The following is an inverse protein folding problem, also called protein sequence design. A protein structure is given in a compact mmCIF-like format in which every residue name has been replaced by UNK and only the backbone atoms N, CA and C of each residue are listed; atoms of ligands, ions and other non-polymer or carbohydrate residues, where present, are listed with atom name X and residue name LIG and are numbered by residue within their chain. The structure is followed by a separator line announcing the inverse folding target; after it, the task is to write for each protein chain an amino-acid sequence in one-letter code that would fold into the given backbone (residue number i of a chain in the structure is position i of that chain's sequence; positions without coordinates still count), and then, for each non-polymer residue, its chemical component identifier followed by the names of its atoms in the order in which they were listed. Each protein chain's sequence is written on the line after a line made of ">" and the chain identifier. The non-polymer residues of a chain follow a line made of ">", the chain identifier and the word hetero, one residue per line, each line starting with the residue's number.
data_IF_002587045590
#
_entry.id   IF_002587045590
#
_cell.length_a   1.000
_cell.length_b   1.000
_cell.length_c   1.000
_cell.angle_alpha   90.00
_cell.angle_beta   90.00
_cell.angle_gamma   90.00
#
_symmetry.space_group_name_H-M   'P 1'
#
loop_
_entity.id
_entity.type
_entity.pdbx_description
1 polymer ?
#
# COMPACT_ATOMS: atom_id res chain seq x y z
N UNK A 1 -19.40 18.42 -1.08
CA UNK A 1 -19.71 18.05 -2.82
C UNK A 1 -18.77 18.24 -3.67
N UNK A 2 -19.03 16.26 -3.98
CA UNK A 2 -17.60 15.93 -5.08
C UNK A 2 -18.09 16.60 -6.24
N UNK A 3 -17.08 17.54 -7.43
CA UNK A 3 -17.41 17.74 -8.60
C UNK A 3 -16.42 16.88 -9.15
N UNK A 4 -17.17 15.95 -9.88
CA UNK A 4 -16.28 15.06 -11.42
C UNK A 4 -15.82 16.23 -12.07
N UNK A 5 -14.57 16.18 -12.82
CA UNK A 5 -14.18 16.47 -14.35
C UNK A 5 -14.76 16.03 -15.11
N UNK A 6 -15.42 16.64 -16.43
CA UNK A 6 -15.84 15.75 -17.88
C UNK A 6 -15.13 15.33 -18.09
N UNK A 7 -13.64 15.49 -18.02
CA UNK A 7 -12.43 14.55 -18.59
C UNK A 7 -12.30 13.60 -17.16
N UNK A 8 -12.44 13.30 -16.57
CA UNK A 8 -12.41 12.10 -15.00
C UNK A 8 -11.95 11.17 -15.55
N UNK A 9 -10.81 10.30 -15.11
CA UNK A 9 -10.53 9.09 -15.95
C UNK A 9 -10.90 7.72 -14.86
N UNK A 10 -11.30 8.07 -13.60
CA UNK A 10 -11.62 7.49 -12.81
C UNK A 10 -13.57 7.88 -12.44
N UNK A 11 -14.56 7.23 -12.16
CA UNK A 11 -15.72 7.40 -12.18
C UNK A 11 -15.97 7.47 -10.22
N UNK A 12 -16.46 8.41 -9.99
CA UNK A 12 -17.11 8.65 -8.40
C UNK A 12 -17.21 7.14 -8.05
N UNK A 13 -19.00 6.91 -8.66
CA UNK A 13 -20.18 5.91 -8.29
C UNK A 13 -19.00 4.48 -7.94
N UNK A 14 -18.12 4.62 -8.46
CA UNK A 14 -16.77 2.92 -8.85
C UNK A 14 -16.94 2.84 -7.27
N UNK A 15 -16.14 4.52 -7.09
CA UNK A 15 -15.37 4.45 -5.60
C UNK A 15 -16.52 4.35 -4.72
N UNK A 16 -17.45 5.00 -4.64
CA UNK A 16 -18.58 5.08 -3.50
C UNK A 16 -19.10 3.43 -3.69
N UNK A 17 -19.82 2.77 -4.53
CA UNK A 17 -20.09 1.51 -4.58
C UNK A 17 -18.77 0.57 -3.33
N UNK A 18 -17.98 1.24 -3.73
CA UNK A 18 -16.36 0.46 -2.81
C UNK A 18 -16.47 0.74 -1.49
N UNK A 19 -16.53 1.43 -0.77
CA UNK A 19 -16.65 2.32 0.02
C UNK A 19 -17.54 1.68 1.08
N UNK A 20 -16.72 0.17 1.53
CA UNK A 20 -17.83 -0.87 2.41
C UNK A 20 -17.30 -1.33 3.48
N UNK A 21 -15.46 -0.68 4.05
CA UNK A 21 -14.58 -1.32 4.90
C UNK A 21 -15.60 -0.42 6.19
N UNK A 22 -15.60 -1.07 7.24
CA UNK A 22 -15.86 0.03 8.06
C UNK A 22 -14.60 0.17 9.15
N UNK A 23 -13.91 -1.24 9.75
CA UNK A 23 -12.61 -1.34 10.22
C UNK A 23 -11.35 -0.50 9.21
N UNK A 24 -10.42 0.48 9.94
CA UNK A 24 -9.49 0.87 9.33
C UNK A 24 -8.56 0.20 10.35
N UNK A 25 -7.07 0.31 9.53
CA UNK A 25 -6.07 -0.31 10.64
C UNK A 25 -5.80 1.08 11.03
N UNK A 26 -5.36 1.00 12.74
CA UNK A 26 -4.99 2.23 13.39
C UNK A 26 -3.61 1.51 13.73
N UNK A 27 -2.45 2.25 13.19
CA UNK A 27 -1.20 2.02 13.65
C UNK A 27 -0.75 2.18 15.48
N UNK A 28 -0.56 1.20 16.41
CA UNK A 28 -0.12 1.66 17.97
C UNK A 28 0.50 2.70 18.48
N UNK A 29 0.65 3.28 18.94
CA UNK A 29 1.59 4.62 19.54
C UNK A 29 2.50 3.84 20.04
N UNK A 30 3.43 4.39 20.28
CA UNK A 30 4.84 3.39 21.17
C UNK A 30 4.10 2.77 22.72
N UNK A 31 3.17 4.13 23.14
CA UNK A 31 2.73 3.62 24.36
C UNK A 31 1.89 2.30 24.31
N UNK A 32 1.08 2.39 23.49
CA UNK A 32 -0.20 1.02 23.07
C UNK A 32 0.88 -0.29 22.60
N UNK A 33 1.74 -0.09 22.17
CA UNK A 33 3.04 -0.93 22.14
C UNK A 33 3.77 -1.57 23.40
N UNK A 34 4.00 -1.05 23.86
CA UNK A 34 3.98 -1.94 25.23
C UNK A 34 3.24 -2.13 26.76
N UNK A 35 2.00 -1.88 26.12
CA UNK A 35 0.45 -1.95 26.33
C UNK A 35 0.33 -3.61 26.15
N UNK A 36 0.46 -3.72 24.80
CA UNK A 36 -0.06 -4.89 24.57
C UNK A 36 -1.30 -4.90 23.98
N UNK A 37 -1.60 -3.74 23.58
CA UNK A 37 -3.15 -3.79 23.24
C UNK A 37 -3.70 -4.38 21.75
N UNK A 38 -4.45 -5.38 21.60
CA UNK A 38 -4.82 -5.64 20.53
C UNK A 38 -4.52 -4.46 19.38
N UNK A 39 -4.41 -5.66 18.06
CA UNK A 39 -4.19 -4.87 17.15
C UNK A 39 -5.83 -4.64 16.45
N UNK A 40 -6.11 -2.99 15.78
CA UNK A 40 -7.37 -2.72 15.63
C UNK A 40 -7.94 -3.65 14.76
N UNK A 41 -7.17 -4.42 13.48
CA UNK A 41 -7.73 -5.55 12.73
C UNK A 41 -7.81 -6.85 13.48
N UNK A 42 -8.63 -6.92 12.87
CA UNK A 42 -8.60 -9.16 13.00
C UNK A 42 -7.23 -9.57 12.71
N UNK A 43 -7.21 -10.54 13.79
CA UNK A 43 -5.81 -11.54 13.22
C UNK A 43 -5.96 -11.97 11.92
N UNK A 44 -4.71 -12.32 11.36
CA UNK A 44 -4.54 -12.50 9.72
C UNK A 44 -5.12 -13.75 9.78
N UNK A 45 -5.81 -13.86 8.70
CA UNK A 45 -6.16 -15.16 7.89
C UNK A 45 -5.08 -15.72 7.53
N UNK A 46 -4.78 -17.20 7.28
CA UNK A 46 -3.32 -17.70 6.53
C UNK A 46 -3.66 -17.74 5.50
N UNK A 47 -4.81 -16.99 4.39
CA UNK A 47 -4.92 -16.89 3.08
C UNK A 47 -4.63 -15.49 2.33
N UNK A 48 -4.83 -14.86 3.70
CA UNK A 48 -4.46 -13.34 3.68
C UNK A 48 -2.85 -13.03 3.73
N UNK A 49 -2.82 -11.80 2.60
CA UNK A 49 -1.50 -11.21 2.14
C UNK A 49 -2.02 -9.66 2.53
N UNK A 50 -0.48 -9.08 3.15
CA UNK A 50 -0.75 -7.63 3.97
C UNK A 50 0.94 -7.35 3.55
N UNK A 51 0.41 -5.89 2.83
CA UNK A 51 1.32 -5.14 1.61
C UNK A 51 1.69 -3.47 2.54
N UNK A 52 2.49 -2.86 2.60
CA UNK A 52 2.71 -2.29 2.67
C UNK A 52 3.10 -1.26 1.68
N UNK A 53 2.66 -0.11 1.18
CA UNK A 53 2.92 0.54 0.07
C UNK A 53 3.67 1.90 0.15
N UNK A 54 4.18 2.31 -0.84
CA UNK A 54 5.03 3.43 -0.02
C UNK A 54 5.51 4.81 -1.54
N UNK A 55 4.84 5.53 -1.94
CA UNK A 55 5.54 6.41 -2.48
C UNK A 55 6.64 7.36 -1.37
N UNK A 56 7.71 7.86 -1.83
CA UNK A 56 8.92 8.33 -0.77
C UNK A 56 9.23 9.90 -2.23
N UNK A 57 9.12 10.69 -1.27
CA UNK A 57 8.88 12.33 -1.30
C UNK A 57 10.16 12.43 -0.63
N UNK A 58 11.40 12.87 -1.48
CA UNK A 58 12.61 13.50 -0.56
C UNK A 58 12.52 15.23 -0.79
N UNK A 59 12.57 16.22 0.82
CA UNK A 59 13.06 17.27 0.61
C UNK A 59 14.48 17.65 0.37
N UNK A 60 14.58 17.07 -1.49
CA UNK A 60 15.90 17.47 -1.65
C UNK A 60 15.82 19.20 -1.59
N UNK A 61 17.06 20.05 -1.25
CA UNK A 61 17.42 21.18 -0.66
C UNK A 61 16.99 22.04 -2.38
N UNK A 62 16.05 21.94 -3.50
CA UNK A 62 15.67 22.49 -4.12
C UNK A 62 14.64 23.10 -4.11
N UNK A 63 14.56 24.40 -3.32
CA UNK A 63 13.13 25.34 -3.47
C UNK A 63 12.22 25.16 -4.33
N UNK A 64 11.78 24.10 -4.92
CA UNK A 64 10.10 24.36 -5.72
C UNK A 64 9.24 24.34 -4.08
N UNK A 65 8.52 24.97 -4.35
CA UNK A 65 6.99 25.82 -3.91
C UNK A 65 5.89 24.61 -3.64
N UNK A 66 6.34 22.97 -4.38
CA UNK A 66 5.22 21.65 -4.53
C UNK A 66 6.11 21.27 -3.41
N UNK A 67 6.20 21.31 -2.18
CA UNK A 67 6.14 19.93 -1.18
C UNK A 67 5.67 18.48 -1.92
N UNK A 68 6.69 17.89 -2.32
CA UNK A 68 5.89 16.29 -2.77
C UNK A 68 5.98 15.78 -0.86
N UNK A 69 4.76 15.15 -0.74
CA UNK A 69 4.26 14.55 0.13
C UNK A 69 5.03 12.86 -0.20
N UNK A 70 5.50 12.06 1.04
CA UNK A 70 5.67 10.74 1.45
C UNK A 70 3.93 10.21 1.72
N UNK A 71 3.65 9.02 0.95
CA UNK A 71 1.93 8.60 1.33
C UNK A 71 2.63 7.06 1.54
N UNK A 72 2.19 6.46 2.81
CA UNK A 72 2.24 5.24 3.05
C UNK A 72 1.01 4.61 2.90
N UNK A 73 0.41 3.08 2.78
CA UNK A 73 -0.54 2.42 2.40
C UNK A 73 -0.62 1.55 2.88
N UNK A 74 -1.32 0.69 3.56
CA UNK A 74 -1.47 -0.54 3.87
C UNK A 74 -2.91 -1.55 3.41
N UNK A 75 -2.14 -2.34 2.92
CA UNK A 75 -3.46 -3.25 1.74
C UNK A 75 -3.51 -4.45 2.11
N UNK A 76 -4.60 -4.87 2.42
CA UNK A 76 -4.82 -6.34 2.60
C UNK A 76 -5.41 -7.01 1.64
N UNK A 77 -5.01 -8.36 1.14
CA UNK A 77 -5.48 -8.92 -0.21
C UNK A 77 -5.85 -10.49 0.43
N UNK A 78 -7.46 -10.36 0.21
CA UNK A 78 -7.95 -11.93 0.55
C UNK A 78 -9.06 -12.78 -0.55
N UNK A 79 -8.41 -13.85 -0.84
CA UNK A 79 -8.29 -15.18 -1.67
C UNK A 79 -10.00 -15.32 -1.90
N UNK A 80 -10.64 -14.93 -3.34
CA UNK A 80 -11.62 -15.04 -3.71
C UNK A 80 -11.82 -15.98 -4.64
N UNK A 81 -12.29 -17.06 -4.93
CA UNK A 81 -12.46 -18.17 -6.08
C UNK A 81 -11.01 -17.92 -6.58
N UNK A 82 -10.72 -17.17 -7.60
CA UNK A 82 -9.52 -16.90 -8.96
C UNK A 82 -8.68 -15.83 -8.52
N UNK A 83 -8.82 -15.34 -7.55
CA UNK A 83 -7.90 -13.92 -7.35
C UNK A 83 -7.90 -13.21 -6.07
N UNK A 84 -7.36 -12.01 -5.60
CA UNK A 84 -7.36 -11.15 -4.22
C UNK A 84 -8.62 -10.24 -4.62
N UNK A 85 -9.54 -10.17 -3.65
CA UNK A 85 -10.05 -8.57 -3.31
C UNK A 85 -9.05 -8.00 -2.61
N UNK A 86 -8.82 -6.49 -2.60
CA UNK A 86 -8.36 -5.73 -2.26
C UNK A 86 -8.57 -4.76 -1.21
N UNK A 87 -8.15 -4.78 -0.17
CA UNK A 87 -8.60 -3.92 1.08
C UNK A 87 -7.93 -2.87 0.94
N UNK A 88 -8.42 -1.34 0.80
CA UNK A 88 -7.38 -0.44 1.77
C UNK A 88 -7.65 -0.25 2.89
N UNK A 89 -6.66 -0.75 3.76
CA UNK A 89 -7.06 -0.42 5.45
C UNK A 89 -6.74 0.47 6.01
N UNK A 90 -5.84 1.37 5.35
CA UNK A 90 -4.83 2.27 5.95
C UNK A 90 -4.20 3.22 5.10
N UNK A 91 -4.17 4.53 5.34
CA UNK A 91 -3.43 5.57 4.43
C UNK A 91 -3.02 6.64 4.99
N UNK A 92 -1.98 7.21 5.07
CA UNK A 92 -1.31 7.89 5.61
C UNK A 92 -0.38 9.23 4.61
N UNK A 93 -0.78 10.39 4.69
CA UNK A 93 0.47 11.44 3.82
C UNK A 93 1.25 12.01 4.98
N UNK A 94 2.75 12.22 4.73
CA UNK A 94 3.43 13.04 5.32
C UNK A 94 3.88 13.72 4.88
N UNK A 95 4.72 14.97 5.20
CA UNK A 95 5.47 16.18 4.56
C UNK A 95 7.05 14.95 4.59
N UNK A 96 7.27 15.40 3.27
CA UNK A 96 8.64 14.93 3.38
C UNK A 96 9.72 14.87 4.18
N UNK A 97 10.96 13.89 4.52
CA UNK A 97 11.56 13.87 5.63
C UNK A 97 13.17 13.08 5.63
N UNK A 98 14.15 13.56 6.36
CA UNK A 98 14.94 12.29 6.37
C UNK A 98 14.85 11.13 5.95
N UNK A 99 15.48 10.35 5.06
CA UNK A 99 15.30 8.88 5.39
C UNK A 99 15.24 8.18 6.08
N UNK A 100 15.86 8.27 7.23
CA UNK A 100 16.05 8.01 9.06
C UNK A 100 14.37 7.62 9.29
N UNK A 101 13.42 8.43 8.91
CA UNK A 101 12.52 8.52 9.72
C UNK A 101 11.78 8.15 8.79
N UNK A 102 11.42 8.04 7.34
CA UNK A 102 10.87 7.21 6.36
C UNK A 102 11.17 6.06 6.41
N UNK A 103 12.40 5.25 6.93
CA UNK A 103 13.01 3.47 7.05
C UNK A 103 12.07 3.51 8.43
N UNK A 104 12.09 4.34 9.85
CA UNK A 104 11.43 4.02 10.33
C UNK A 104 9.97 3.70 10.44
N UNK A 105 9.12 4.80 9.57
CA UNK A 105 7.84 4.34 9.61
C UNK A 105 7.80 3.40 8.81
N UNK A 106 8.23 2.93 7.57
CA UNK A 106 8.03 1.85 6.83
C UNK A 106 8.32 0.79 8.02
N UNK A 107 9.11 0.65 8.34
CA UNK A 107 9.11 -1.00 9.34
C UNK A 107 8.27 -0.91 10.47
N UNK A 108 7.89 0.33 10.81
CA UNK A 108 6.73 0.45 11.98
C UNK A 108 5.42 -0.28 11.48
N UNK A 109 4.63 0.01 10.32
CA UNK A 109 4.09 -0.22 9.79
C UNK A 109 4.11 -1.26 9.00
N UNK A 110 5.30 -2.15 8.89
CA UNK A 110 5.44 -3.37 8.30
C UNK A 110 5.09 -4.50 9.56
N UNK A 111 5.74 -4.13 10.51
CA UNK A 111 5.56 -4.93 11.58
C UNK A 111 4.14 -5.09 12.45
N UNK A 112 3.78 -3.59 12.76
CA UNK A 112 2.73 -3.50 13.33
C UNK A 112 1.16 -3.97 12.40
N UNK A 113 0.97 -3.94 10.72
CA UNK A 113 0.26 -4.65 10.08
C UNK A 113 0.50 -5.99 9.70
N UNK A 114 1.44 -6.44 10.43
CA UNK A 114 1.93 -8.11 10.43
C UNK A 114 2.27 -8.16 8.54
N UNK A 115 2.50 -7.14 7.84
CA UNK A 115 2.87 -7.41 6.50
C UNK A 115 3.60 -8.15 6.09
N UNK A 116 3.61 -9.32 4.48
CA UNK A 116 4.04 -9.97 4.09
C UNK A 116 5.22 -9.04 2.77
N UNK A 117 4.95 -7.90 2.57
CA UNK A 117 5.48 -7.16 1.26
C UNK A 117 5.51 -6.13 1.63
N UNK A 118 6.73 -5.66 1.60
CA UNK A 118 7.15 -4.01 1.31
C UNK A 118 7.40 -3.47 0.10
N UNK A 119 6.18 -2.63 -1.07
CA UNK A 119 6.40 -1.97 -1.85
C UNK A 119 6.82 -0.53 -2.01
N UNK A 120 8.16 -0.28 -2.63
CA UNK A 120 8.31 1.11 -2.98
C UNK A 120 8.67 1.54 -4.78
N UNK A 121 8.89 3.19 -4.55
CA UNK A 121 9.32 3.42 -5.92
C UNK A 121 10.96 3.77 -5.68
N UNK A 122 11.65 2.56 -6.60
CA UNK A 122 12.91 2.70 -6.29
C UNK A 122 13.66 4.24 -7.17
N UNK A 123 12.84 5.45 -7.50
CA UNK A 123 13.02 6.24 -7.83
C UNK A 123 13.93 7.02 -7.41
N UNK A 124 14.55 8.59 -7.94
CA UNK A 124 15.17 9.55 -7.20
C UNK A 124 15.21 9.71 -6.09
N UNK A 125 16.29 8.54 -5.32
CA UNK A 125 16.76 8.48 -3.96
C UNK A 125 15.63 7.06 -3.13
N UNK A 126 15.62 6.10 -4.25
CA UNK A 126 14.59 4.81 -3.53
C UNK A 126 15.99 3.88 -3.61
N UNK A 127 16.97 4.00 -3.89
CA UNK A 127 18.60 3.15 -3.56
C UNK A 127 19.09 3.39 -2.39
N UNK A 128 18.52 4.89 -1.87
CA UNK A 128 19.30 5.34 -0.48
C UNK A 128 18.47 4.77 0.54
N UNK A 129 17.21 4.88 -0.02
CA UNK A 129 15.81 4.26 0.91
C UNK A 129 16.15 2.57 1.31
N UNK A 130 16.85 1.56 0.13
CA UNK A 130 16.78 0.36 0.25
C UNK A 130 18.34 0.13 0.96
N UNK A 131 18.96 1.22 1.15
CA UNK A 131 20.72 0.57 2.04
C UNK A 131 20.34 1.07 3.13
N UNK A 132 19.03 2.18 4.03
CA UNK A 132 18.74 2.15 5.40
C UNK A 132 17.74 0.97 5.45
N UNK A 133 16.69 1.07 4.26
CA UNK A 133 15.70 -0.72 5.01
C UNK A 133 16.65 -2.13 5.02
N UNK A 134 18.12 -2.29 4.46
CA UNK A 134 18.69 -3.43 4.68
C UNK A 134 19.57 -3.41 5.43
N UNK A 135 19.30 -2.42 6.22
CA UNK A 135 20.13 -2.63 7.38
C UNK A 135 19.35 -2.64 8.85
N UNK A 136 20.02 -3.30 9.94
CA UNK A 136 19.46 -3.41 11.08
C UNK A 136 18.98 -2.19 11.57
N UNK A 137 18.04 -1.75 12.06
CA UNK A 137 17.36 -0.73 12.58
C UNK A 137 16.48 -0.72 13.90
N UNK A 138 17.33 0.29 15.33
CA UNK A 138 17.35 0.35 16.32
C UNK A 138 15.84 1.24 16.64
N UNK A 139 14.62 1.01 17.36
CA UNK A 139 13.74 2.06 17.53
C UNK A 139 14.14 2.65 18.26
N UNK A 140 13.92 3.88 18.62
CA UNK A 140 14.30 4.86 19.56
C UNK A 140 13.39 4.73 20.79
N UNK A 141 12.12 4.33 20.70
CA UNK A 141 10.92 4.44 21.51
C UNK A 141 10.77 2.80 22.10
N UNK A 142 10.80 2.10 21.05
CA UNK A 142 10.61 0.63 21.20
C UNK A 142 11.77 -0.28 21.78
N UNK A 143 13.01 0.05 21.64
CA UNK A 143 14.08 -0.29 21.91
C UNK A 143 14.24 -1.91 21.38
N UNK A 144 14.87 -2.58 22.43
CA UNK A 144 15.20 -4.06 22.11
C UNK A 144 13.66 -5.27 22.29
N UNK A 145 12.56 -4.21 22.20
CA UNK A 145 11.45 -5.43 21.78
C UNK A 145 10.47 -5.14 20.88
N UNK A 146 11.13 -4.43 19.79
CA UNK A 146 11.13 -4.15 18.37
C UNK A 146 12.30 -5.60 17.74
N UNK A 147 11.20 -5.83 16.61
CA UNK A 147 12.40 -6.50 15.22
C UNK A 147 13.63 -5.48 14.78
N UNK A 148 14.63 -5.62 14.92
CA UNK A 148 15.26 -4.86 14.19
C UNK A 148 15.86 -5.55 12.62
N UNK A 149 16.12 -6.27 12.51
CA UNK A 149 16.07 -6.90 11.08
C UNK A 149 16.07 -6.14 10.01
N UNK A 150 16.79 -6.27 8.88
CA UNK A 150 17.09 -5.34 7.45
C UNK A 150 15.77 -6.30 6.83
N UNK A 151 15.80 -5.32 5.79
CA UNK A 151 14.93 -5.79 4.44
C UNK A 151 15.66 -6.74 3.53
N UNK A 152 15.39 -7.17 2.36
CA UNK A 152 15.91 -7.53 1.21
C UNK A 152 14.54 -7.92 0.18
N UNK A 153 15.42 -7.75 -0.87
CA UNK A 153 14.36 -7.70 -1.96
C UNK A 153 13.72 -9.66 -2.20
N UNK A 154 12.56 -9.68 -2.83
CA UNK A 154 12.11 -11.23 -2.85
C UNK A 154 12.90 -11.37 -4.40
N UNK A 155 13.32 -12.47 -4.16
CA UNK A 155 13.94 -13.46 -5.38
C UNK A 155 12.96 -14.68 -5.74
N UNK A 156 11.80 -13.42 -6.52
CA UNK A 156 10.73 -14.34 -6.85
C UNK A 156 10.34 -13.57 -8.07
N UNK A 157 10.93 -14.31 -9.79
CA UNK A 157 10.20 -13.97 -10.75
C UNK A 157 8.72 -13.46 -11.18
N UNK A 158 7.87 -13.89 -10.41
CA UNK A 158 6.84 -14.00 -11.26
C UNK A 158 6.17 -12.26 -9.86
N UNK A 159 6.88 -12.12 -8.65
CA UNK A 159 6.34 -10.81 -8.30
C UNK A 159 7.14 -9.95 -8.60
N UNK A 160 7.98 -9.93 -9.27
CA UNK A 160 9.04 -8.90 -9.72
C UNK A 160 8.80 -8.03 -10.43
N UNK A 161 8.42 -6.48 -10.49
CA UNK A 161 7.94 -5.86 -11.61
C UNK A 161 9.04 -4.62 -12.19
N UNK A 162 10.51 -4.71 -11.84
CA UNK A 162 11.67 -4.01 -12.00
C UNK A 162 12.38 -5.29 -12.73
N UNK A 163 13.34 -4.95 -13.94
CA UNK A 163 14.10 -6.15 -14.32
C UNK A 163 15.11 -6.97 -13.43
N UNK A 164 15.20 -8.18 -13.74
CA UNK A 164 16.08 -9.12 -12.73
C UNK A 164 17.34 -8.10 -12.02
N UNK A 165 17.99 -7.90 -12.93
CA UNK A 165 19.43 -7.38 -12.91
C UNK A 165 19.42 -6.30 -11.88
N UNK A 166 18.55 -5.56 -12.09
CA UNK A 166 17.80 -4.44 -10.57
C UNK A 166 17.95 -5.36 -9.42
N UNK A 167 17.24 -6.07 -9.43
CA UNK A 167 16.96 -7.51 -8.13
C UNK A 167 18.12 -8.13 -7.43
N UNK A 168 19.21 -8.24 -8.36
CA UNK A 168 20.35 -8.95 -8.43
C UNK A 168 21.36 -7.64 -8.05
N UNK A 169 21.76 -6.78 -8.24
CA UNK A 169 21.93 -5.29 -7.70
C UNK A 169 21.83 -5.12 -6.38
N UNK A 170 20.43 -4.83 -5.88
CA UNK A 170 20.00 -4.75 -5.02
C UNK A 170 20.27 -5.63 -3.73
N UNK A 171 20.09 -6.72 -4.06
CA UNK A 171 20.37 -8.26 -3.54
C UNK A 171 21.71 -7.88 -3.12
N UNK A 172 22.61 -7.89 -3.65
CA UNK A 172 24.06 -7.20 -3.47
C UNK A 172 24.64 -6.58 -2.66
N UNK A 173 23.58 -5.46 -2.16
CA UNK A 173 23.66 -4.57 -1.80
C UNK A 173 23.32 -4.66 -0.26
N UNK A 174 22.96 -5.49 0.05
CA UNK A 174 22.30 -6.15 1.45
C UNK A 174 23.30 -6.41 2.94
N UNK A 175 23.64 -5.84 3.33
CA UNK A 175 24.34 -6.02 4.18
C UNK A 175 23.98 -6.77 5.89
N UNK A 176 22.66 -6.90 6.09
CA UNK A 176 22.50 -7.90 6.86
C UNK A 176 22.56 -8.98 6.75
N UNK A 177 22.87 -10.11 7.07
CA UNK A 177 23.02 -11.48 6.48
C UNK A 177 21.60 -12.00 6.96
N UNK A 178 21.04 -11.54 8.26
CA UNK A 178 19.53 -11.87 8.24
C UNK A 178 18.50 -11.39 7.99
N UNK A 179 18.68 -10.16 6.98
CA UNK A 179 17.47 -9.72 6.22
C UNK A 179 16.54 -10.34 6.08
N UNK A 180 15.42 -10.04 6.17
CA UNK A 180 13.66 -10.96 5.73
C UNK A 180 13.70 -9.89 3.97
N UNK A 181 13.30 -11.31 3.04
CA UNK A 181 13.33 -11.05 1.99
C UNK A 181 11.63 -10.68 1.84
N UNK A 182 11.26 -9.45 1.62
CA UNK A 182 10.05 -8.63 1.47
C UNK A 182 9.69 -7.70 0.63
N UNK A 183 10.96 -7.30 0.17
CA UNK A 183 11.20 -5.54 -0.42
C UNK A 183 10.65 -5.98 -1.79
N UNK A 184 9.55 -5.35 -2.37
CA UNK A 184 9.51 -5.61 -4.08
C UNK A 184 9.41 -3.94 -4.85
N UNK A 185 10.56 -3.84 -5.24
CA UNK A 185 11.26 -2.54 -6.04
C UNK A 185 9.69 -1.91 -6.98
N UNK A 186 9.62 -0.74 -6.94
CA UNK A 186 9.06 -0.35 -8.40
C UNK A 186 9.86 0.54 -8.89
N UNK A 187 9.86 0.53 -10.19
CA UNK A 187 10.80 2.01 -10.73
C UNK A 187 8.89 2.01 -12.13
N UNK A 188 8.28 3.49 -11.96
CA UNK A 188 7.41 3.90 -12.15
C UNK A 188 7.82 4.22 -13.96
N UNK A 189 7.66 3.71 -14.54
CA UNK A 189 8.16 3.93 -15.94
C UNK A 189 6.15 4.42 -16.83
N UNK A 190 6.46 5.11 -17.92
CA UNK A 190 5.40 5.48 -18.81
C UNK A 190 4.44 4.01 -18.85
N UNK A 191 5.06 3.26 -19.47
CA UNK A 191 4.28 1.64 -19.77
C UNK A 191 3.53 1.37 -18.31
N UNK A 192 4.66 0.98 -17.08
CA UNK A 192 4.40 0.86 -16.08
C UNK A 192 3.00 1.51 -15.29
N UNK A 193 2.79 2.99 -15.66
CA UNK A 193 1.93 3.60 -14.95
C UNK A 193 0.47 3.14 -16.39
N UNK A 194 1.08 3.33 -17.01
CA UNK A 194 -0.30 2.81 -17.81
C UNK A 194 -1.26 1.98 -17.80
N UNK A 195 -0.18 0.77 -17.52
CA UNK A 195 -0.50 -0.55 -17.39
C UNK A 195 -1.63 -0.36 -16.05
N UNK A 196 -0.60 0.25 -14.72
CA UNK A 196 -1.68 0.45 -13.07
C UNK A 196 -2.57 1.23 -13.13
N UNK A 197 -2.71 2.02 -14.00
CA UNK A 197 -3.93 2.92 -14.35
C UNK A 197 -5.07 2.30 -14.90
N UNK A 198 -4.71 1.38 -15.66
CA UNK A 198 -6.14 0.81 -16.12
C UNK A 198 -6.20 -0.66 -15.85
N UNK A 199 -5.52 -1.12 -14.69
CA UNK A 199 -5.41 -2.49 -13.79
C UNK A 199 -6.25 -1.70 -12.83
N UNK A 200 -6.03 -0.51 -12.22
CA UNK A 200 -6.90 -0.15 -10.98
C UNK A 200 -8.04 0.44 -11.43
N UNK A 201 -8.69 0.97 -12.67
CA UNK A 201 -9.59 1.29 -13.44
C UNK A 201 -10.53 -0.33 -13.68
N UNK A 202 -10.19 -1.10 -14.04
CA UNK A 202 -10.53 -3.01 -14.07
C UNK A 202 -11.34 -3.37 -12.80
N UNK A 203 -10.31 -3.03 -11.70
CA UNK A 203 -10.61 -3.76 -10.91
C UNK A 203 -11.87 -2.79 -9.69
N UNK A 204 -11.35 -1.31 -9.76
CA UNK A 204 -13.12 -0.75 -9.48
C UNK A 204 -13.88 -1.23 -9.99
N UNK A 205 -14.09 -1.18 -11.05
CA UNK A 205 -15.56 -1.09 -11.88
C UNK A 205 -15.55 -2.49 -11.76
N UNK A 206 -14.99 -3.75 -11.37
CA UNK A 206 -15.30 -5.01 -11.28
C UNK A 206 -15.41 -5.24 -9.62
N UNK A 207 -15.57 -4.23 -9.02
CA UNK A 207 -15.96 -4.19 -7.54
C UNK A 207 -14.79 -5.30 -6.44
N UNK A 208 -13.55 -5.10 -7.22
CA UNK A 208 -12.34 -6.09 -6.70
C UNK A 208 -11.82 -5.25 -5.88
N UNK A 209 -11.75 -3.58 -5.24
CA UNK A 209 -10.83 -3.33 -4.33
C UNK A 209 -12.15 -2.57 -3.52
N UNK A 210 -11.90 -2.65 -2.09
CA UNK A 210 -12.85 -1.86 -1.09
C UNK A 210 -11.92 -1.10 -0.25
N UNK A 211 -12.33 0.20 -0.09
CA UNK A 211 -12.21 1.41 0.81
C UNK A 211 -13.36 1.60 2.03
N UNK A 212 -12.25 2.06 3.10
CA UNK A 212 -13.27 2.53 4.33
C UNK A 212 -14.43 3.23 3.69
N UNK A 213 -15.16 3.10 4.55
CA UNK A 213 -16.79 3.75 4.71
C UNK A 213 -16.39 5.16 4.56
N UNK A 214 -17.28 6.33 4.26
CA UNK A 214 -16.58 7.70 3.89
C UNK A 214 -16.56 8.08 5.66
N UNK A 215 -15.91 8.95 5.96
CA UNK A 215 -15.02 9.52 7.37
C UNK A 215 -16.35 9.93 8.57
N UNK A 216 -17.09 10.61 7.81
CA UNK A 216 -18.38 11.25 8.42
C UNK A 216 -19.54 10.05 9.14
N UNK A 217 -19.40 8.53 8.14
CA UNK A 217 -20.56 7.42 8.84
C UNK A 217 -19.11 6.63 9.69
N UNK A 218 -17.95 6.75 9.83
CA UNK A 218 -17.12 6.48 10.68
C UNK A 218 -17.52 7.36 11.90
N UNK A 219 -16.99 8.49 12.18
CA UNK A 219 -17.92 9.15 13.14
C UNK A 219 -19.38 9.08 13.92
N UNK A 220 -19.89 9.07 12.82
CA UNK A 220 -21.22 8.70 13.47
C UNK A 220 -21.44 7.26 14.13
N UNK A 221 -20.95 6.38 13.44
CA UNK A 221 -20.68 5.01 14.30
C UNK A 221 -19.91 5.07 15.56
N UNK A 222 -18.84 5.59 15.47
CA UNK A 222 -18.09 6.32 16.76
C UNK A 222 -18.96 7.04 17.95
N UNK A 223 -19.94 7.98 17.94
CA UNK A 223 -20.61 8.46 18.35
C UNK A 223 -21.86 7.46 18.95
N UNK A 224 -22.38 6.55 18.10
CA UNK A 224 -23.65 6.23 18.24
C UNK A 224 -22.99 4.39 19.07
N UNK A 225 -21.77 4.38 18.80
CA UNK A 225 -21.53 3.30 19.85
C UNK A 225 -20.81 3.45 21.10
N UNK A 226 -20.95 4.73 21.85
CA UNK A 226 -20.36 5.41 22.59
C UNK A 226 -18.94 5.52 22.52
N UNK A 227 -18.05 4.93 21.59
CA UNK A 227 -16.55 5.26 22.21
C UNK A 227 -16.24 6.36 21.96
N UNK A 228 -16.81 7.38 20.93
CA UNK A 228 -16.40 8.96 20.72
C UNK A 228 -16.53 9.25 22.23
N UNK A 229 -17.34 8.61 23.54
CA UNK A 229 -17.04 9.36 25.18
C UNK A 229 -16.06 9.09 26.08
N UNK A 230 -15.01 7.92 25.47
CA UNK A 230 -14.41 7.34 25.90
C UNK A 230 -12.89 7.52 25.60
N UNK A 231 -12.66 8.13 24.08
CA UNK A 231 -11.91 8.55 23.62
C UNK A 231 -11.21 10.27 24.04
N UNK A 232 -9.63 9.98 24.18
CA UNK A 232 -9.23 11.62 24.49
C UNK A 232 -9.14 11.90 22.95
N UNK A 233 -8.82 13.16 22.90
CA UNK A 233 -8.83 14.12 21.30
C UNK A 233 -8.18 13.61 20.48
N UNK A 234 -6.84 13.03 20.82
CA UNK A 234 -5.52 12.72 19.78
C UNK A 234 -5.88 10.80 19.74
N UNK A 235 -6.60 10.14 20.53
CA UNK A 235 -7.14 9.09 20.22
C UNK A 235 -8.29 8.78 19.15
N UNK A 236 -9.35 10.42 19.38
CA UNK A 236 -10.49 10.35 18.10
C UNK A 236 -9.72 10.67 17.04
N UNK A 237 -8.84 11.66 17.19
CA UNK A 237 -8.29 12.19 15.46
C UNK A 237 -7.17 10.81 15.08
N UNK A 238 -6.92 10.03 15.57
CA UNK A 238 -6.22 8.66 15.33
C UNK A 238 -7.28 7.59 14.95
N UNK A 239 -8.55 7.71 15.15
CA UNK A 239 -9.33 6.96 14.74
C UNK A 239 -9.81 6.91 13.58
N UNK A 240 -10.15 8.39 13.40
CA UNK A 240 -10.88 8.86 12.08
C UNK A 240 -10.05 8.86 11.18
N UNK A 241 -8.67 9.87 11.52
CA UNK A 241 -7.56 9.94 10.40
C UNK A 241 -7.74 8.77 9.22
N UNK A 242 -7.83 7.15 8.94
CA UNK A 242 -7.53 6.72 7.31
C UNK A 242 -8.94 6.86 6.83
N UNK A 243 -9.48 7.29 7.63
CA UNK A 243 -11.48 7.21 6.61
C UNK A 243 -10.68 8.92 6.31
N UNK A 244 -10.60 9.85 6.43
CA UNK A 244 -10.52 10.76 5.73
C UNK A 244 -9.14 11.34 4.74
N UNK A 245 -8.08 9.97 5.04
CA UNK A 245 -7.35 10.06 3.95
C UNK A 245 -7.54 8.96 2.84
N UNK A 246 -8.68 8.43 2.90
CA UNK A 246 -9.25 7.47 2.25
C UNK A 246 -10.28 8.17 1.30
N UNK A 247 -11.21 9.18 1.57
CA UNK A 247 -11.97 10.02 1.44
C UNK A 247 -11.27 11.16 0.56
N UNK A 248 -9.66 11.75 0.34
CA UNK A 248 -8.90 12.43 -0.27
C UNK A 248 -8.25 11.31 -0.84
N UNK A 249 -7.94 10.34 -1.03
CA UNK A 249 -7.54 9.37 -1.81
C UNK A 249 -8.33 9.28 -2.91
N UNK A 250 -9.81 9.23 -2.80
CA UNK A 250 -11.04 9.17 -3.52
C UNK A 250 -11.24 10.13 -4.40
N UNK A 251 -10.72 10.99 -3.94
CA UNK A 251 -11.15 12.71 -4.40
C UNK A 251 -9.97 13.09 -5.18
N UNK A 252 -8.72 12.48 -4.99
CA UNK A 252 -7.69 13.00 -5.82
C UNK A 252 -7.75 12.11 -6.87
N UNK A 253 -7.98 10.64 -7.42
CA UNK A 253 -8.13 9.83 -8.29
C UNK A 253 -9.60 10.27 -8.84
N UNK A 254 -10.57 10.99 -8.96
CA UNK A 254 -11.76 11.24 -9.80
C UNK A 254 -11.31 12.54 -9.89
N UNK A 255 -10.00 13.77 -9.68
CA UNK A 255 -9.52 14.60 -10.30
C UNK A 255 -8.53 14.48 -11.25
N UNK A 256 -8.40 12.97 -11.39
CA UNK A 256 -7.32 12.72 -12.44
C UNK A 256 -8.05 12.91 -13.86
N UNK A 257 -7.46 13.26 -14.72
CA UNK A 257 -7.99 13.58 -16.09
C UNK A 257 -6.89 13.06 -16.88
N UNK A 258 -7.17 12.01 -18.35
CA UNK A 258 -6.40 11.32 -19.21
C UNK A 258 -5.95 11.91 -20.18
N UNK A 259 -5.01 11.96 -20.42
CA UNK A 259 -3.85 11.80 -21.58
C UNK A 259 -3.90 11.26 -22.34
N UNK A 260 -4.25 10.70 -23.36
CA UNK A 260 -3.61 9.54 -24.71
C UNK A 260 -2.09 10.02 -25.44
N UNK A 261 -1.21 9.86 -24.73
CA UNK A 261 0.07 9.72 -25.74
C UNK A 261 0.78 8.59 -25.99
N UNK A 262 1.56 8.69 -27.55
CA UNK A 262 2.08 7.32 -27.72
C UNK A 262 1.28 6.13 -27.65
N UNK A 263 0.54 5.70 -27.62
CA UNK A 263 -0.43 4.11 -27.25
C UNK A 263 -0.90 4.24 -25.52
N UNK A 264 -0.14 5.27 -24.61
CA UNK A 264 -0.26 5.35 -23.17
C UNK A 264 -0.88 6.12 -22.76
N UNK A 265 -1.57 6.20 -21.50
CA UNK A 265 -2.19 6.74 -20.61
C UNK A 265 -1.02 7.43 -19.65
N UNK A 266 -1.60 8.49 -19.43
CA UNK A 266 -1.05 9.79 -18.55
C UNK A 266 -1.96 10.30 -17.99
N UNK A 267 -2.17 10.54 -16.19
CA UNK A 267 -2.57 10.87 -15.39
C UNK A 267 -2.18 11.97 -15.53
N UNK A 268 -3.16 13.22 -15.18
CA UNK A 268 -2.89 14.51 -15.26
C UNK A 268 -3.71 14.89 -14.07
N UNK A 269 -2.90 15.41 -12.97
CA UNK A 269 -3.11 16.29 -11.81
C UNK A 269 -4.00 17.46 -11.86
N UNK A 270 -5.06 18.09 -11.37
CA UNK A 270 -5.38 19.56 -11.65
C UNK A 270 -4.13 20.27 -11.09
N UNK A 271 -4.16 21.52 -10.87
CA UNK A 271 -3.33 22.91 -11.21
C UNK A 271 -2.80 22.64 -9.77
N UNK A 272 -3.56 22.49 -8.76
CA UNK A 272 -3.39 22.41 -7.20
C UNK A 272 -3.50 21.44 -6.52
N UNK A 273 -3.24 19.91 -7.58
CA UNK A 273 -3.90 18.75 -7.14
C UNK A 273 -2.72 17.80 -6.69
N UNK A 274 -2.53 16.65 -6.24
CA UNK A 274 -1.69 15.69 -6.15
C UNK A 274 -2.04 14.33 -6.75
N UNK A 275 -1.37 13.43 -6.88
CA UNK A 275 -1.50 12.62 -7.64
C UNK A 275 -1.08 10.68 -6.55
N UNK A 276 -0.26 11.44 -5.43
CA UNK A 276 0.32 10.58 -5.02
C UNK A 276 -0.06 9.80 -4.33
N UNK A 277 -1.10 9.76 -3.98
CA UNK A 277 -2.31 8.48 -3.45
C UNK A 277 -2.68 7.63 -4.09
N UNK A 278 -2.97 8.34 -5.57
CA UNK A 278 -3.41 7.36 -6.72
C UNK A 278 -2.33 6.49 -7.56
N UNK A 279 -1.14 7.52 -7.09
CA UNK A 279 0.26 6.35 -7.84
C UNK A 279 0.07 5.00 -6.71
N UNK A 280 0.27 5.31 -5.37
CA UNK A 280 0.58 4.26 -4.53
C UNK A 280 -0.42 3.35 -4.68
N UNK A 281 -1.86 3.51 -4.94
CA UNK A 281 -3.12 2.41 -5.03
C UNK A 281 -2.59 2.10 -6.25
N UNK A 282 -2.40 2.39 -7.37
CA UNK A 282 -1.97 1.83 -8.36
C UNK A 282 -1.04 1.01 -7.98
N UNK A 283 0.27 1.12 -7.64
CA UNK A 283 1.37 0.04 -7.27
C UNK A 283 1.16 -0.78 -6.46
N UNK A 284 0.03 -0.47 -5.58
CA UNK A 284 -0.46 -1.56 -4.80
C UNK A 284 -1.15 -2.85 -5.41
N UNK A 285 -2.05 -2.55 -6.40
CA UNK A 285 -2.96 -3.08 -7.40
C UNK A 285 -1.96 -3.77 -8.08
N UNK A 286 -0.85 -3.15 -8.57
CA UNK A 286 -0.44 -3.83 -9.70
C UNK A 286 0.59 -5.26 -8.83
N UNK A 287 1.38 -4.93 -8.13
CA UNK A 287 1.92 -6.24 -6.82
C UNK A 287 0.62 -7.15 -6.86
N UNK A 288 -0.78 -7.00 -6.49
CA UNK A 288 -1.65 -7.84 -6.24
C UNK A 288 -2.30 -8.59 -7.51
N UNK A 289 -2.14 -8.28 -8.54
CA UNK A 289 -2.40 -8.31 -9.98
C UNK A 289 -0.80 -9.63 -9.91
N UNK A 290 -0.01 -9.74 -9.93
CA UNK A 290 1.52 -10.70 -9.54
C UNK A 290 0.99 -11.50 -8.91
N UNK A 291 0.52 -11.28 -7.91
CA UNK A 291 -0.11 -12.26 -6.73
C UNK A 291 -1.17 -13.32 -7.20
N UNK A 292 -2.00 -12.84 -7.81
CA UNK A 292 -3.20 -12.89 -8.63
C UNK A 292 -2.89 -14.23 -9.71
N UNK A 293 -1.81 -13.99 -10.44
CA UNK A 293 -1.29 -15.26 -11.38
C UNK A 293 -0.40 -15.61 -10.70
N UNK A 294 0.53 -15.52 -9.68
CA UNK A 294 1.33 -16.86 -9.30
C UNK A 294 0.45 -17.70 -8.44
N UNK A 295 -0.58 -17.24 -7.46
CA UNK A 295 -1.77 -18.25 -7.13
C UNK A 295 -2.32 -19.26 -8.03
N UNK A 296 -2.78 -18.67 -9.29
CA UNK A 296 -3.87 -19.36 -10.01
C UNK A 296 -2.51 -20.59 -11.25
N UNK A 297 -1.76 -20.07 -11.23
CA UNK A 297 -0.71 -20.87 -11.51
C UNK A 297 -0.37 -21.97 -10.83
N UNK A 298 0.05 -21.53 -9.41
CA UNK A 298 -0.09 -22.91 -8.28
C UNK A 298 -0.64 -23.82 -8.04
N UNK A 299 -2.43 -23.58 -8.23
CA UNK A 299 -3.11 -23.84 -8.12
C UNK A 299 -3.87 -24.86 -9.35
N UNK A 300 -3.34 -24.11 -10.28
CA UNK A 300 -3.48 -25.48 -11.84
C UNK A 300 -2.79 -26.47 -11.89
N UNK A 301 -1.10 -25.83 -11.69
CA UNK A 301 -0.44 -27.00 -11.25
C UNK A 301 -0.69 -27.97 -10.03
N UNK A 302 -1.47 -27.74 -8.93
CA UNK A 302 -1.91 -28.89 -8.51
C UNK A 302 -2.69 -29.54 -9.07
N UNK A 303 -4.06 -29.26 -9.85
CA UNK A 303 -5.17 -29.80 -10.46
C UNK A 303 -4.22 -30.48 -11.36
N UNK A 304 -3.62 -30.56 -12.51
CA UNK A 304 -2.43 -31.30 -13.18
C UNK A 304 -2.24 -32.45 -12.45
N UNK A 305 -1.66 -32.04 -11.40
CA UNK A 305 -1.00 -33.10 -10.08
C UNK A 305 -1.68 -34.21 -9.54
N UNK A 306 -2.75 -33.78 -9.78
CA UNK A 306 -3.76 -34.53 -8.47
C UNK A 306 -4.65 -35.36 -10.09
N UNK A 307 -4.77 -34.71 -11.06
CA UNK A 307 -5.13 -35.69 -12.41
C UNK A 307 -4.03 -36.77 -13.02
N UNK A 308 -2.97 -36.24 -12.60
CA UNK A 308 -1.93 -37.64 -13.36
C UNK A 308 -1.90 -38.15 -12.16
N UNK A 309 -2.30 -38.51 -10.73
CA UNK A 309 -2.35 -39.35 -10.10
C UNK A 309 -3.73 -40.49 -9.75
N UNK A 310 -4.88 -39.79 -10.89
CA UNK A 310 -5.76 -40.71 -11.11
C UNK A 310 -5.85 -41.71 -11.98
N UNK A 311 -4.79 -40.91 -13.07
CA UNK A 311 -4.69 -41.73 -14.13
C UNK A 311 -3.72 -43.11 -13.96
N UNK A 312 -3.20 -43.31 -12.70
CA UNK A 312 -2.11 -44.40 -12.01
C UNK A 312 -3.39 -45.92 -12.10
N UNK A 313 -4.09 -45.68 -11.27
CA UNK A 313 -5.72 -46.90 -11.06
C UNK A 313 -6.36 -47.50 -11.76
#
# INVERSE_FOLDING_TARGET
>A
MFSESEDAFFDYKSFKENQVLEKAFIPPTPQDFFMDKPLSMANKDPFEIRLVIADLAFTGDSGREKNDHTVFMCMSLHWKKFRFERHLDYIETRPGGGADKVVLRLKELFWDYQADYLVFDNRSGGEAIYDFLSKETEHPERGNAWNPCGFTVVQDKDLQIVPWGKIEELSNRTVDPNAMPCLIPIIGTGDLNSLGWQSLKKNLETNNIKFLVPMQEAKDCLVDSGDYFKMTSDEYAQAVMPYGQTDETIQECVNLSAEYKEGKIRLKEPRSGYKDRAVVLSYGNLVAERLDNRYAKANQKQECDLENIQLVW
#
